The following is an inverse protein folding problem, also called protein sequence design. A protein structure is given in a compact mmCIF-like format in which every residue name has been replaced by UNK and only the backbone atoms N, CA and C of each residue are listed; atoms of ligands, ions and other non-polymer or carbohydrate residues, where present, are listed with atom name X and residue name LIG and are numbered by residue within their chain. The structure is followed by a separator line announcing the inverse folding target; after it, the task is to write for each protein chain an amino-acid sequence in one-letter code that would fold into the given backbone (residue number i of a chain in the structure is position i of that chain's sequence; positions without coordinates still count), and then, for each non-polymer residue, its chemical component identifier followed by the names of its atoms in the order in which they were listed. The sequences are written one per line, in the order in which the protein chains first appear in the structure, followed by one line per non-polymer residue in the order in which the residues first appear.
data_IF_657271901497
#
_entry.id   IF_657271901497
#
_cell.length_a   1.000
_cell.length_b   1.000
_cell.length_c   1.000
_cell.angle_alpha   90.00
_cell.angle_beta   90.00
_cell.angle_gamma   90.00
#
_symmetry.space_group_name_H-M   'P 1'
#
loop_
_entity.id
_entity.type
_entity.pdbx_description
1 polymer ?
#
# COMPACT_ATOMS: atom_id res chain seq x y z
N UNK A 1 -20.15 58.45 10.44
CA UNK A 1 -20.76 58.70 11.96
C UNK A 1 -20.14 57.50 12.57
N UNK A 2 -19.39 58.07 13.83
CA UNK A 2 -19.19 56.76 15.07
C UNK A 2 -17.60 56.05 14.42
N UNK A 3 -16.93 55.97 14.47
CA UNK A 3 -15.90 55.86 15.57
C UNK A 3 -15.96 54.54 16.12
N UNK A 4 -14.84 53.74 16.06
CA UNK A 4 -13.97 53.00 17.41
C UNK A 4 -13.02 52.83 17.20
N UNK A 5 -11.67 53.32 18.21
CA UNK A 5 -10.63 52.83 17.89
C UNK A 5 -10.38 52.14 19.15
N UNK A 6 -9.71 50.87 19.17
CA UNK A 6 -9.38 50.24 20.52
C UNK A 6 -7.77 49.61 19.90
N UNK A 7 -6.91 50.48 20.56
CA UNK A 7 -5.68 50.33 21.34
C UNK A 7 -4.73 48.80 21.13
N UNK A 8 -3.77 49.23 20.14
CA UNK A 8 -2.68 48.27 20.44
C UNK A 8 -1.91 47.93 21.82
N UNK A 9 -2.01 47.16 22.29
CA UNK A 9 -1.37 47.08 23.66
C UNK A 9 0.56 46.00 22.97
N UNK A 10 1.04 46.97 22.78
CA UNK A 10 2.92 46.12 23.10
C UNK A 10 2.68 45.33 24.52
N UNK A 11 3.43 44.23 24.10
CA UNK A 11 3.64 43.18 25.21
C UNK A 11 5.27 42.99 24.60
N UNK A 12 6.46 43.85 25.26
CA UNK A 12 7.58 43.41 25.03
C UNK A 12 7.96 42.56 26.29
N UNK A 13 8.34 41.53 25.51
CA UNK A 13 9.02 39.98 26.21
C UNK A 13 10.52 40.26 26.50
N UNK A 14 10.80 40.46 27.60
CA UNK A 14 12.73 40.60 27.91
C UNK A 14 12.67 39.44 27.64
N UNK A 15 13.65 39.09 26.68
CA UNK A 15 14.37 38.23 27.57
C UNK A 15 15.55 38.16 27.80
N UNK A 16 15.26 37.66 29.27
CA UNK A 16 16.60 37.54 30.00
C UNK A 16 17.59 35.93 29.91
N UNK A 17 18.52 36.08 29.14
CA UNK A 17 19.30 34.91 29.38
C UNK A 17 19.66 34.62 30.20
N UNK A 18 19.75 33.15 30.85
CA UNK A 18 20.12 32.49 32.32
C UNK A 18 21.02 31.54 31.88
N UNK A 19 22.51 32.32 31.69
CA UNK A 19 23.35 31.33 31.49
C UNK A 19 23.58 30.78 32.76
N UNK A 20 23.57 29.29 32.94
CA UNK A 20 23.74 28.03 33.66
C UNK A 20 24.62 27.35 32.87
N UNK A 21 26.04 27.33 33.85
CA UNK A 21 26.89 25.63 33.65
C UNK A 21 26.38 24.72 33.35
N UNK A 22 26.04 24.43 32.01
CA UNK A 22 25.55 23.13 31.67
C UNK A 22 26.47 22.15 31.83
N UNK A 23 26.75 21.45 33.50
CA UNK A 23 27.58 19.90 33.47
C UNK A 23 27.08 19.65 31.95
N UNK A 24 27.91 19.37 31.39
CA UNK A 24 27.89 18.35 30.04
C UNK A 24 27.82 16.39 30.59
N UNK A 25 26.40 16.21 30.95
CA UNK A 25 26.69 14.76 31.15
C UNK A 25 26.69 14.22 30.13
N UNK A 26 27.49 13.32 29.34
CA UNK A 26 27.76 12.58 28.28
C UNK A 26 26.97 11.68 29.14
N UNK A 27 25.72 11.89 28.01
CA UNK A 27 24.93 10.38 27.87
C UNK A 27 25.55 9.71 27.72
N UNK A 28 25.53 8.47 28.33
CA UNK A 28 25.60 7.01 27.88
C UNK A 28 24.67 6.78 26.94
N UNK A 29 25.37 6.63 25.26
CA UNK A 29 24.42 6.30 24.51
C UNK A 29 23.58 4.91 24.87
N UNK A 30 22.14 4.93 25.08
CA UNK A 30 21.60 3.80 24.92
C UNK A 30 21.11 3.21 23.77
N UNK A 31 21.81 2.61 23.12
CA UNK A 31 21.99 2.18 21.82
C UNK A 31 20.94 1.25 21.68
N UNK A 32 19.77 0.93 22.38
CA UNK A 32 18.60 0.29 22.28
C UNK A 32 17.61 1.42 21.70
N UNK A 33 17.35 0.47 20.94
CA UNK A 33 16.12 1.24 20.15
C UNK A 33 14.86 0.82 20.94
N UNK A 34 14.03 1.92 21.52
CA UNK A 34 12.53 1.58 22.30
C UNK A 34 10.99 1.08 21.27
N UNK A 35 10.84 -0.01 21.74
CA UNK A 35 9.70 -0.72 20.80
C UNK A 35 8.83 -1.79 21.95
N UNK A 36 7.73 -1.98 21.22
CA UNK A 36 7.49 -3.20 21.61
C UNK A 36 7.35 -4.53 21.01
N UNK A 37 7.89 -5.70 21.49
CA UNK A 37 8.56 -6.50 20.59
C UNK A 37 7.32 -7.42 19.94
N UNK A 38 7.22 -7.56 18.73
CA UNK A 38 6.10 -8.36 18.00
C UNK A 38 6.92 -9.13 17.05
N UNK A 39 6.22 -10.57 17.19
CA UNK A 39 6.11 -11.34 15.59
C UNK A 39 5.89 -10.83 13.98
N UNK A 40 6.39 -11.58 13.52
CA UNK A 40 5.73 -11.10 12.18
C UNK A 40 4.84 -11.20 12.17
N UNK A 41 4.15 -12.77 12.58
CA UNK A 41 2.81 -12.99 12.13
C UNK A 41 1.88 -11.79 12.80
N UNK A 42 1.92 -11.49 14.47
CA UNK A 42 1.36 -10.40 15.14
C UNK A 42 1.13 -8.97 14.31
N UNK A 43 2.89 -8.75 13.09
CA UNK A 43 2.64 -7.70 12.60
C UNK A 43 1.24 -7.93 11.71
N UNK A 44 1.34 -9.05 11.09
CA UNK A 44 0.73 -8.93 9.81
C UNK A 44 -0.96 -9.19 10.50
N UNK A 45 -1.35 -9.57 11.77
CA UNK A 45 -2.65 -9.43 12.27
C UNK A 45 -2.91 -8.32 12.37
N UNK A 46 -2.34 -7.15 13.30
CA UNK A 46 -2.53 -5.83 12.75
C UNK A 46 -2.46 -5.30 12.43
N UNK A 47 -1.53 -5.22 10.93
CA UNK A 47 -2.24 -4.54 9.57
C UNK A 47 -3.50 -5.29 8.64
N UNK A 48 -3.91 -6.67 9.29
CA UNK A 48 -5.34 -6.58 8.45
C UNK A 48 -6.20 -5.96 9.05
N UNK A 49 -6.04 -5.47 10.85
CA UNK A 49 -6.93 -4.87 11.51
C UNK A 49 -7.00 -3.41 10.85
N UNK A 50 -5.73 -2.97 11.49
CA UNK A 50 -5.30 -1.32 11.34
C UNK A 50 -5.13 -0.36 10.31
N UNK A 51 -4.60 -1.28 8.94
CA UNK A 51 -3.64 -0.61 7.95
C UNK A 51 -4.81 0.07 6.82
N UNK A 52 -4.39 1.04 7.14
CA UNK A 52 -5.55 2.48 6.23
C UNK A 52 -5.58 1.82 4.69
N UNK A 53 -5.00 1.55 3.88
CA UNK A 53 -5.03 0.93 2.85
C UNK A 53 -6.30 -0.30 2.72
N UNK A 54 -6.03 -0.79 3.50
CA UNK A 54 -7.06 -2.17 3.45
C UNK A 54 -8.28 -2.08 3.84
N UNK A 55 -8.90 -0.83 4.97
CA UNK A 55 -9.46 -0.45 5.41
C UNK A 55 -10.63 0.80 4.03
N UNK A 56 -9.43 1.34 3.26
CA UNK A 56 -10.25 2.24 2.31
C UNK A 56 -10.71 1.27 1.13
N UNK A 57 -9.62 0.08 1.11
CA UNK A 57 -10.29 -1.60 0.04
C UNK A 57 -11.65 -1.98 0.34
N UNK A 58 -12.03 -2.38 1.78
CA UNK A 58 -13.11 -2.21 1.78
C UNK A 58 -14.18 -1.94 1.80
N UNK A 59 -13.97 -0.32 2.13
CA UNK A 59 -15.17 0.47 1.70
C UNK A 59 -15.18 0.62 0.11
N UNK A 60 -14.04 0.60 -0.41
CA UNK A 60 -14.60 0.39 -2.03
C UNK A 60 -15.09 -0.64 -2.28
N UNK A 61 -15.01 -2.03 -2.01
CA UNK A 61 -16.28 -3.05 -1.91
C UNK A 61 -17.73 -2.69 -1.50
N UNK A 62 -17.72 -2.01 -0.17
CA UNK A 62 -18.92 -1.64 0.34
C UNK A 62 -19.83 -0.75 -0.64
N UNK A 63 -18.94 -0.02 -1.04
CA UNK A 63 -19.59 1.20 -2.03
C UNK A 63 -20.08 0.17 -3.39
N UNK A 64 -18.92 -0.28 -4.02
CA UNK A 64 -19.53 -1.27 -5.20
C UNK A 64 -20.59 -2.15 -5.14
N UNK A 65 -21.21 -2.72 -3.40
CA UNK A 65 -22.19 -3.19 -3.77
C UNK A 65 -23.42 -2.42 -3.29
N UNK A 66 -23.40 -1.18 -2.84
CA UNK A 66 -24.76 -0.54 -2.68
C UNK A 66 -24.55 -0.06 -4.13
N UNK A 67 -23.71 0.47 -5.13
CA UNK A 67 -23.43 0.42 -6.44
C UNK A 67 -24.82 -0.63 -7.30
N UNK A 68 -24.63 -1.90 -6.83
CA UNK A 68 -25.58 -2.71 -7.71
C UNK A 68 -27.00 -2.81 -7.45
N UNK A 69 -27.48 -1.93 -6.42
CA UNK A 69 -28.93 -1.34 -6.21
C UNK A 69 -29.06 -0.36 -7.30
N UNK A 70 -28.27 0.57 -8.30
CA UNK A 70 -28.14 1.28 -9.36
C UNK A 70 -29.00 0.41 -10.57
N UNK A 71 -28.48 -0.91 -10.91
CA UNK A 71 -28.46 -1.27 -11.73
C UNK A 71 -30.27 -1.03 -12.11
N UNK A 72 -31.13 -1.01 -11.24
CA UNK A 72 -32.53 -0.37 -11.30
C UNK A 72 -32.88 1.35 -11.69
N UNK A 73 -32.16 1.67 -12.04
CA UNK A 73 -31.92 3.03 -11.87
C UNK A 73 -33.26 3.29 -13.24
N UNK A 74 -34.31 3.68 -12.96
CA UNK A 74 -35.76 3.62 -14.21
C UNK A 74 -35.43 5.40 -14.03
N UNK A 75 -35.98 5.96 -15.26
CA UNK A 75 -36.10 7.27 -15.72
C UNK A 75 -37.21 8.15 -15.22
N UNK A 76 -36.86 9.07 -14.80
CA UNK A 76 -37.93 9.55 -13.54
C UNK A 76 -38.97 9.94 -14.26
N UNK A 77 -40.22 9.77 -13.64
CA UNK A 77 -41.70 9.88 -13.72
C UNK A 77 -41.83 11.62 -13.83
N UNK A 78 -42.35 11.46 -15.08
CA UNK A 78 -42.45 13.20 -15.81
C UNK A 78 -43.98 13.20 -15.05
N UNK A 79 -44.62 14.67 -14.83
CA UNK A 79 -45.65 15.19 -14.58
C UNK A 79 -45.65 16.61 -15.31
N UNK A 80 -46.33 16.67 -16.22
CA UNK A 80 -46.89 17.86 -17.31
C UNK A 80 -47.96 18.40 -17.17
N UNK A 81 -48.56 19.35 -17.32
CA UNK A 81 -49.37 20.22 -17.31
C UNK A 81 -49.29 21.17 -18.07
N UNK A 82 -50.06 20.60 -19.25
CA UNK A 82 -50.53 21.32 -20.62
C UNK A 82 -51.74 21.80 -21.01
N UNK A 83 -51.79 23.36 -21.36
CA UNK A 83 -52.96 23.92 -22.00
C UNK A 83 -52.76 24.46 -23.39
N UNK A 84 -53.37 23.59 -23.92
CA UNK A 84 -53.75 23.71 -25.41
C UNK A 84 -54.96 24.41 -25.86
N UNK A 85 -55.25 25.37 -26.72
CA UNK A 85 -56.19 25.75 -27.50
C UNK A 85 -56.45 24.23 -28.37
N UNK A 86 -57.27 24.01 -27.93
CA UNK A 86 -58.18 22.78 -28.78
C UNK A 86 -58.91 23.61 -30.77
N UNK A 87 -58.56 23.23 -31.40
CA UNK A 87 -59.26 23.35 -33.24
C UNK A 87 -60.08 24.28 -33.02
N UNK A 88 -60.81 23.63 -31.70
CA UNK A 88 -62.66 24.61 -32.21
C UNK A 88 -62.19 26.21 -30.73
N UNK A 89 -61.25 26.73 -30.75
CA UNK A 89 -61.13 27.51 -29.73
C UNK A 89 -61.07 27.33 -28.26
N UNK A 90 -61.23 26.40 -27.88
CA UNK A 90 -61.64 25.86 -26.71
C UNK A 90 -60.08 25.43 -25.91
N UNK A 91 -60.29 25.85 -24.53
CA UNK A 91 -58.93 25.59 -24.07
C UNK A 91 -59.02 24.61 -23.30
N UNK A 92 -58.26 23.73 -23.48
CA UNK A 92 -58.09 22.19 -22.97
C UNK A 92 -56.67 21.94 -22.29
N UNK A 93 -56.97 21.77 -20.78
CA UNK A 93 -56.22 21.82 -19.90
C UNK A 93 -55.87 19.69 -20.18
N UNK A 94 -54.60 19.87 -19.61
CA UNK A 94 -54.21 18.88 -19.73
C UNK A 94 -53.15 18.26 -18.68
N UNK A 95 -53.32 16.82 -17.71
CA UNK A 95 -52.42 16.24 -17.36
C UNK A 95 -51.91 15.56 -17.50
N UNK A 96 -50.84 15.26 -17.41
CA UNK A 96 -50.12 13.96 -18.01
C UNK A 96 -49.18 13.50 -17.42
N UNK A 97 -48.79 11.93 -16.88
CA UNK A 97 -48.56 11.37 -15.75
C UNK A 97 -47.82 10.34 -17.14
N UNK A 98 -46.21 10.40 -17.24
CA UNK A 98 -45.30 10.03 -18.16
C UNK A 98 -44.40 9.01 -17.49
N UNK A 99 -43.88 7.76 -17.67
CA UNK A 99 -42.69 6.89 -17.32
C UNK A 99 -42.24 5.86 -18.63
N UNK A 100 -41.00 6.46 -18.57
CA UNK A 100 -40.23 5.46 -19.55
C UNK A 100 -39.40 4.29 -18.87
N UNK A 101 -39.32 3.24 -19.16
CA UNK A 101 -38.74 2.37 -18.84
C UNK A 101 -37.64 1.62 -19.99
N UNK A 102 -36.76 0.84 -19.42
CA UNK A 102 -35.64 0.84 -20.46
C UNK A 102 -36.24 -0.74 -21.00
N UNK A 103 -35.75 -1.41 -21.66
CA UNK A 103 -36.12 -3.15 -21.52
C UNK A 103 -35.54 -3.77 -20.65
N UNK A 104 -36.03 -4.94 -19.57
CA UNK A 104 -35.66 -5.67 -18.72
C UNK A 104 -34.15 -6.59 -19.05
N UNK A 105 -33.97 -6.93 -20.09
CA UNK A 105 -32.83 -6.76 -20.43
C UNK A 105 -31.53 -5.77 -20.10
N UNK A 106 -31.45 -4.89 -20.06
CA UNK A 106 -31.10 -3.67 -19.86
C UNK A 106 -30.55 -3.75 -18.53
N UNK A 107 -31.45 -3.88 -17.52
CA UNK A 107 -31.23 -3.88 -15.88
C UNK A 107 -30.59 -4.90 -15.63
N UNK A 108 -30.66 -5.88 -16.25
CA UNK A 108 -30.08 -7.25 -16.01
C UNK A 108 -28.60 -6.99 -16.69
N UNK A 109 -28.35 -6.86 -17.69
CA UNK A 109 -26.83 -6.95 -18.09
C UNK A 109 -26.36 -5.88 -16.78
N UNK A 110 -26.67 -4.83 -16.95
CA UNK A 110 -26.04 -3.52 -15.73
C UNK A 110 -25.91 -4.43 -14.82
N UNK A 111 -27.25 -4.82 -13.72
CA UNK A 111 -26.45 -5.49 -12.59
C UNK A 111 -25.89 -6.93 -12.39
N UNK A 112 -25.48 -7.47 -14.05
CA UNK A 112 -24.16 -8.52 -13.55
C UNK A 112 -23.11 -7.98 -13.88
N UNK A 113 -22.60 -6.17 -14.87
CA UNK A 113 -21.90 -6.30 -15.00
C UNK A 113 -21.27 -5.57 -13.77
N UNK A 114 -21.92 -4.58 -12.43
CA UNK A 114 -22.24 -4.29 -10.97
C UNK A 114 -21.85 -5.14 -9.89
N UNK A 115 -21.98 -6.46 -10.50
CA UNK A 115 -21.50 -7.64 -9.78
C UNK A 115 -20.54 -7.99 -9.91
N UNK A 116 -19.72 -8.10 -11.37
CA UNK A 116 -19.05 -8.38 -11.58
C UNK A 116 -17.74 -7.54 -11.41
N UNK A 117 -17.84 -6.04 -11.37
CA UNK A 117 -17.06 -4.79 -10.70
C UNK A 117 -16.83 -5.24 -9.35
N UNK A 118 -17.88 -5.27 -8.42
CA UNK A 118 -17.78 -5.80 -6.82
C UNK A 118 -17.28 -7.09 -6.80
N UNK A 119 -16.88 -7.91 -7.52
CA UNK A 119 -16.03 -9.63 -8.10
C UNK A 119 -14.45 -8.84 -7.79
N UNK A 120 -14.19 -8.27 -9.08
CA UNK A 120 -12.97 -7.55 -9.15
C UNK A 120 -12.37 -6.88 -8.15
N UNK A 121 -13.30 -5.90 -7.44
CA UNK A 121 -12.65 -5.23 -6.50
C UNK A 121 -12.24 -5.85 -4.81
N UNK A 122 -12.72 -7.26 -4.77
CA UNK A 122 -12.60 -7.86 -3.96
C UNK A 122 -10.84 -9.10 -4.19
N UNK A 123 -10.99 -9.19 -5.59
CA UNK A 123 -9.99 -9.71 -6.05
C UNK A 123 -9.02 -8.33 -5.87
N UNK A 124 -8.87 -7.07 -5.73
CA UNK A 124 -8.26 -6.18 -6.02
C UNK A 124 -7.53 -6.07 -4.94
N UNK A 125 -8.62 -6.03 -3.41
CA UNK A 125 -8.25 -6.21 -2.35
C UNK A 125 -7.40 -6.95 -1.90
N UNK A 126 -7.41 -8.31 -2.33
CA UNK A 126 -6.80 -9.63 -2.00
C UNK A 126 -4.91 -9.16 -2.94
N UNK A 127 -4.82 -8.52 -3.97
CA UNK A 127 -3.58 -8.34 -4.10
C UNK A 127 -2.88 -7.15 -2.97
N UNK A 128 -3.65 -6.13 -3.46
CA UNK A 128 -3.39 -4.89 -1.82
C UNK A 128 -2.72 -5.89 -0.67
N UNK A 129 -3.54 -6.59 -0.21
CA UNK A 129 -3.16 -7.98 1.50
C UNK A 129 -1.90 -8.30 1.11
N UNK A 130 -1.50 -8.72 -0.19
CA UNK A 130 -0.24 -9.74 -0.41
C UNK A 130 0.60 -8.58 -0.94
N UNK A 131 0.43 -7.29 -1.45
CA UNK A 131 1.78 -6.33 -1.38
C UNK A 131 2.22 -5.84 -0.32
N UNK A 132 1.06 -5.76 1.01
CA UNK A 132 1.35 -5.51 2.55
C UNK A 132 1.84 -6.01 3.03
N UNK A 133 1.76 -7.49 3.05
CA UNK A 133 2.20 -8.43 2.94
C UNK A 133 3.95 -8.59 3.37
N UNK A 134 4.40 -8.29 2.03
CA UNK A 134 5.46 -8.33 1.56
C UNK A 134 6.68 -7.08 1.63
N UNK A 135 5.72 -5.65 1.95
CA UNK A 135 6.03 -4.75 2.49
C UNK A 135 6.33 -5.00 4.31
N UNK A 136 5.71 -5.52 4.70
CA UNK A 136 5.62 -5.34 5.79
C UNK A 136 6.95 -6.42 6.44
N UNK A 137 6.79 -7.71 5.51
CA UNK A 137 7.84 -8.73 5.83
C UNK A 137 9.07 -8.29 5.21
N UNK A 138 9.05 -7.19 4.43
CA UNK A 138 10.91 -6.97 4.09
C UNK A 138 11.10 -5.97 4.97
N UNK A 139 10.15 -5.27 5.58
CA UNK A 139 10.69 -4.02 6.37
C UNK A 139 10.89 -4.90 7.46
N UNK A 140 10.15 -5.54 8.37
CA UNK A 140 10.84 -6.26 9.56
C UNK A 140 11.85 -6.95 9.59
N UNK A 141 12.30 -7.48 8.12
CA UNK A 141 13.61 -8.63 8.17
C UNK A 141 14.91 -7.46 8.14
N UNK A 142 14.71 -6.80 7.64
CA UNK A 142 15.77 -5.07 7.53
C UNK A 142 15.91 -4.82 8.51
N UNK A 143 14.79 -4.56 9.21
CA UNK A 143 15.09 -3.96 10.73
C UNK A 143 15.95 -4.66 11.76
N UNK A 144 15.42 -6.03 11.47
CA UNK A 144 16.06 -7.42 12.48
C UNK A 144 17.60 -6.93 12.29
N UNK A 145 17.82 -6.92 10.68
CA UNK A 145 19.48 -6.75 10.25
C UNK A 145 19.84 -5.94 10.65
N UNK A 146 19.39 -4.37 10.47
CA UNK A 146 20.18 -3.25 10.84
C UNK A 146 20.34 -3.68 12.61
N UNK A 147 19.57 -3.93 13.66
CA UNK A 147 19.80 -4.25 15.02
C UNK A 147 20.67 -5.16 15.35
N UNK A 148 20.78 -6.35 14.34
CA UNK A 148 22.07 -7.27 14.59
C UNK A 148 23.05 -6.34 14.22
N UNK A 149 23.38 -5.91 13.20
CA UNK A 149 24.48 -5.27 12.78
C UNK A 149 24.87 -4.20 13.76
N UNK A 150 23.75 -3.45 14.67
CA UNK A 150 24.11 -2.22 15.48
C UNK A 150 24.72 -3.16 16.95
N UNK A 151 24.24 -4.66 17.29
CA UNK A 151 25.02 -5.60 18.30
C UNK A 151 26.59 -6.05 17.76
N UNK A 152 26.52 -5.71 17.27
CA UNK A 152 28.00 -6.07 16.58
C UNK A 152 28.95 -4.96 16.59
N UNK A 153 28.63 -4.20 16.28
CA UNK A 153 29.10 -2.85 16.36
C UNK A 153 29.30 -2.15 17.89
N UNK A 154 28.47 -2.60 18.22
CA UNK A 154 28.46 -1.93 20.16
C UNK A 154 29.67 -3.02 20.50
N UNK A 155 29.80 -4.28 20.57
CA UNK A 155 30.11 -5.43 20.78
C UNK A 155 32.01 -4.65 20.37
N UNK A 156 32.36 -4.04 19.17
CA UNK A 156 33.45 -3.53 18.84
C UNK A 156 33.84 -2.31 19.71
N UNK A 157 32.74 -1.44 20.15
CA UNK A 157 32.82 -0.31 20.59
C UNK A 157 33.50 -0.30 21.87
N UNK A 158 32.96 -1.47 22.67
CA UNK A 158 33.61 -1.51 23.94
C UNK A 158 35.36 -2.55 24.03
N UNK A 159 35.43 -2.97 22.44
CA UNK A 159 36.45 -3.64 22.16
C UNK A 159 37.54 -2.16 22.23
N UNK A 160 37.33 -1.48 21.22
CA UNK A 160 38.00 -0.40 20.94
C UNK A 160 38.13 0.71 22.40
N UNK A 161 36.93 0.72 22.98
CA UNK A 161 37.52 1.49 24.52
C UNK A 161 38.41 1.54 25.29
N UNK A 162 38.38 -0.06 25.38
CA UNK A 162 39.58 -0.95 26.36
C UNK A 162 40.77 -0.43 25.43
N UNK A 163 40.70 -0.82 24.16
CA UNK A 163 41.86 -0.04 23.28
C UNK A 163 42.70 1.02 23.65
N UNK A 164 41.63 2.06 23.36
CA UNK A 164 41.98 3.40 23.72
C UNK A 164 42.48 4.07 25.16
N UNK A 165 42.32 2.88 25.93
CA UNK A 165 42.18 3.42 27.45
C UNK A 165 43.96 2.68 27.65
N UNK A 166 44.21 1.42 27.49
CA UNK A 166 45.35 0.94 27.43
C UNK A 166 46.28 1.65 26.60
N UNK A 167 46.11 2.01 25.48
CA UNK A 167 47.43 2.65 24.31
C UNK A 167 47.56 3.88 25.12
N UNK A 168 46.31 4.92 26.00
CA UNK A 168 46.76 6.13 26.32
C UNK A 168 47.43 5.74 27.56
N UNK A 169 47.20 4.50 28.59
CA UNK A 169 48.42 4.40 29.56
C UNK A 169 49.49 4.27 29.62
N UNK A 170 50.24 3.26 27.84
CA UNK A 170 50.95 2.60 27.80
C UNK A 170 52.08 3.72 27.45
N UNK A 171 51.33 4.97 26.65
CA UNK A 171 51.96 6.19 26.36
C UNK A 171 52.45 6.54 27.04
N UNK A 172 51.82 7.12 28.61
CA UNK A 172 52.29 8.05 29.60
C UNK A 172 53.03 7.41 30.43
N UNK A 173 53.07 5.99 29.97
CA UNK A 173 54.06 4.78 30.95
C UNK A 173 55.39 5.23 30.03
N UNK A 174 56.01 5.17 28.56
CA UNK A 174 56.73 5.66 27.61
C UNK A 174 56.80 4.17 26.93
N UNK A 175 55.76 3.66 27.32
CA UNK A 175 56.52 1.95 26.35
C UNK A 175 55.43 1.96 25.16
N UNK A 176 54.96 2.60 24.80
CA UNK A 176 54.19 3.00 23.26
C UNK A 176 54.76 4.42 22.61
N UNK A 177 54.30 4.63 21.29
CA UNK A 177 54.40 5.73 20.87
C UNK A 177 52.97 6.44 20.77
N UNK A 178 52.83 7.65 20.34
CA UNK A 178 51.82 8.31 19.88
C UNK A 178 51.30 7.87 18.64
N UNK A 179 51.98 7.39 18.22
CA UNK A 179 50.75 6.94 16.75
C UNK A 179 49.70 5.88 17.18
N UNK A 180 49.95 4.76 18.31
CA UNK A 180 49.42 3.56 19.06
C UNK A 180 47.88 4.60 19.36
N UNK A 181 48.30 6.08 20.16
CA UNK A 181 46.94 6.27 20.78
C UNK A 181 45.92 6.88 19.52
N UNK A 182 46.54 7.44 18.43
CA UNK A 182 46.04 8.18 17.53
C UNK A 182 45.57 7.40 16.67
N UNK A 183 45.90 6.18 16.25
CA UNK A 183 45.55 5.12 15.58
C UNK A 183 44.34 3.94 16.47
N UNK A 184 43.94 3.93 17.62
CA UNK A 184 43.25 3.62 18.50
C UNK A 184 42.09 5.02 18.54
N UNK A 185 42.17 5.75 18.67
CA UNK A 185 41.20 7.12 18.74
C UNK A 185 40.34 6.79 17.73
N UNK A 186 40.91 7.10 16.54
CA UNK A 186 40.35 7.04 14.91
C UNK A 186 39.56 5.76 14.80
N UNK A 187 39.93 4.23 15.23
CA UNK A 187 39.23 3.11 14.67
C UNK A 187 38.06 3.47 15.83
N UNK A 188 38.11 3.77 17.14
CA UNK A 188 36.87 4.14 17.81
C UNK A 188 36.08 5.13 17.18
N UNK A 189 36.93 6.53 16.63
CA UNK A 189 35.27 7.40 16.49
C UNK A 189 35.06 6.96 14.91
N UNK A 190 35.60 6.45 14.54
CA UNK A 190 35.12 5.72 12.91
C UNK A 190 33.86 4.79 13.10
N UNK A 191 34.29 4.12 13.98
CA UNK A 191 33.10 2.55 14.61
C UNK A 191 31.90 3.36 15.08
N UNK A 192 32.43 5.10 15.71
CA UNK A 192 31.07 5.46 16.53
C UNK A 192 30.17 6.22 15.32
N UNK A 193 31.01 6.16 13.81
CA UNK A 193 30.25 6.64 13.39
C UNK A 193 29.30 6.13 12.46
N UNK A 194 29.85 4.86 12.68
CA UNK A 194 28.94 3.16 11.27
C UNK A 194 28.09 3.41 12.59
N UNK A 195 28.24 2.98 13.61
CA UNK A 195 26.76 3.12 14.66
C UNK A 195 25.79 4.03 14.54
N UNK A 196 26.03 5.54 14.83
CA UNK A 196 25.09 6.57 14.01
C UNK A 196 24.39 6.00 13.40
N UNK A 197 24.70 5.38 11.95
CA UNK A 197 24.24 5.14 10.92
C UNK A 197 23.25 4.38 10.76
N UNK A 198 24.13 2.92 11.62
CA UNK A 198 23.23 1.58 11.55
C UNK A 198 22.04 2.11 12.39
N UNK A 199 21.56 2.72 13.31
CA UNK A 199 20.98 2.89 14.34
C UNK A 199 19.86 3.95 13.72
N UNK A 200 19.98 4.85 13.13
CA UNK A 200 19.34 5.60 11.95
C UNK A 200 18.35 4.67 10.99
N UNK A 201 19.24 4.08 10.62
CA UNK A 201 18.68 2.74 9.42
C UNK A 201 17.86 2.31 10.10
N UNK A 202 17.96 1.34 11.30
CA UNK A 202 17.40 1.21 11.82
C UNK A 202 15.71 1.55 12.49
N UNK A 203 15.91 2.72 12.67
CA UNK A 203 14.91 3.77 13.04
C UNK A 203 14.45 4.26 11.80
N UNK A 204 14.79 4.63 10.61
CA UNK A 204 13.88 4.68 9.49
C UNK A 204 13.37 3.44 9.18
N UNK A 205 13.51 1.80 9.69
CA UNK A 205 12.64 0.72 9.23
C UNK A 205 11.48 0.67 10.37
N UNK A 206 12.27 0.98 11.42
CA UNK A 206 10.61 1.10 12.59
C UNK A 206 9.57 2.31 12.43
N UNK A 207 10.37 2.84 11.83
CA UNK A 207 9.25 3.77 11.73
C UNK A 207 8.17 3.74 10.33
N UNK A 208 9.02 2.97 8.97
CA UNK A 208 8.19 2.45 8.23
C UNK A 208 7.07 1.59 8.37
N UNK A 209 7.82 0.36 9.67
CA UNK A 209 6.72 -0.50 9.68
C UNK A 209 5.60 0.15 10.80
N UNK A 210 5.88 1.18 11.48
CA UNK A 210 4.63 1.74 12.11
C UNK A 210 3.65 2.38 11.32
N UNK A 211 3.95 2.92 10.26
CA UNK A 211 3.36 3.27 9.22
C UNK A 211 2.42 2.21 8.32
N UNK A 212 3.25 1.20 8.26
CA UNK A 212 2.51 -0.17 7.63
C UNK A 212 1.43 -0.81 8.30
N UNK A 213 1.68 -0.65 9.38
CA UNK A 213 0.95 -0.73 11.11
C UNK A 213 -0.44 -0.38 11.50
N UNK A 214 0.12 1.09 10.61
CA UNK A 214 -0.77 2.68 11.63
C UNK A 214 -0.83 2.27 13.09
N UNK A 215 0.40 2.29 13.71
CA UNK A 215 0.73 1.96 15.18
C UNK A 215 1.33 3.47 15.49
N UNK A 216 0.93 3.90 16.48
CA UNK A 216 1.37 5.35 17.31
C UNK A 216 2.58 4.86 18.38
N UNK A 217 2.54 3.27 18.21
CA UNK A 217 3.68 2.83 19.09
C UNK A 217 4.62 2.50 18.42
N UNK A 218 5.89 2.55 18.70
CA UNK A 218 7.28 2.15 18.29
C UNK A 218 7.17 0.21 18.22
N UNK A 219 7.95 -0.17 17.35
CA UNK A 219 7.39 -1.73 17.23
C UNK A 219 9.05 -2.30 16.62
N UNK A 220 8.95 -3.62 17.48
CA UNK A 220 10.67 -3.77 16.94
C UNK A 220 10.22 -5.35 16.90
N UNK A 221 11.14 -6.05 16.22
CA UNK A 221 11.00 -7.28 15.87
C UNK A 221 11.37 -8.42 17.50
N UNK A 222 10.49 -9.16 17.12
CA UNK A 222 10.54 -10.91 18.75
C UNK A 222 11.71 -11.07 18.77
N UNK A 223 12.39 -11.17 17.51
CA UNK A 223 14.04 -12.37 17.44
C UNK A 223 14.94 -11.13 17.86
N UNK A 224 16.03 -12.02 18.85
CA UNK A 224 17.18 -11.20 19.41
C UNK A 224 18.67 -11.81 18.44
N UNK A 225 18.02 -12.04 17.36
CA UNK A 225 19.25 -12.44 16.26
C UNK A 225 18.70 -12.70 14.82
N UNK A 226 20.00 -12.61 13.79
CA UNK A 226 19.41 -12.73 12.68
C UNK A 226 19.11 -14.40 12.22
N UNK A 227 17.39 -14.41 11.74
CA UNK A 227 17.54 -15.40 10.99
C UNK A 227 17.28 -15.68 9.99
N UNK A 228 17.83 -17.36 9.18
CA UNK A 228 18.01 -17.51 7.92
C UNK A 228 16.37 -17.91 7.70
N UNK A 229 15.68 -17.35 6.71
CA UNK A 229 14.70 -18.16 6.67
C UNK A 229 14.73 -19.13 5.19
N UNK A 230 13.55 -20.28 5.91
CA UNK A 230 13.58 -21.42 5.15
C UNK A 230 13.02 -21.75 3.49
N UNK A 231 13.68 -22.03 2.36
CA UNK A 231 14.15 -21.98 1.42
C UNK A 231 13.24 -22.98 0.50
N UNK A 232 12.05 -23.97 1.23
CA UNK A 232 11.51 -24.71 0.22
C UNK A 232 10.96 -24.02 -0.73
N UNK A 233 11.21 -23.09 -1.39
CA UNK A 233 10.84 -22.54 -2.67
C UNK A 233 10.92 -23.31 -4.26
N UNK A 234 10.20 -23.27 -4.84
CA UNK A 234 9.78 -24.28 -6.24
C UNK A 234 10.71 -23.63 -7.00
N UNK A 235 11.35 -24.41 -8.05
CA UNK A 235 12.08 -24.04 -8.98
C UNK A 235 10.82 -23.35 -10.06
N UNK A 236 9.67 -23.80 -10.53
CA UNK A 236 8.30 -23.73 -10.82
C UNK A 236 7.39 -22.37 -10.47
N UNK A 237 7.56 -21.44 -11.29
CA UNK A 237 6.21 -20.45 -11.09
C UNK A 237 4.92 -20.54 -11.75
N UNK A 238 4.03 -20.50 -11.28
CA UNK A 238 2.63 -20.68 -11.62
C UNK A 238 1.94 -19.47 -11.82
N UNK A 239 1.58 -18.04 -12.64
CA UNK A 239 1.39 -17.28 -12.51
C UNK A 239 -0.11 -17.25 -12.59
N UNK A 240 -0.65 -18.55 -12.67
CA UNK A 240 -2.47 -18.78 -12.97
C UNK A 240 -2.85 -18.76 -10.73
N UNK A 241 -1.81 -19.14 -10.64
CA UNK A 241 -2.34 -19.19 -8.83
C UNK A 241 -1.94 -18.07 -8.56
N UNK A 242 -1.45 -17.05 -8.59
CA UNK A 242 -1.18 -15.70 -8.13
C UNK A 242 -2.63 -14.56 -7.60
N UNK A 243 -2.40 -13.80 -6.78
CA UNK A 243 -3.53 -12.95 -6.40
C UNK A 243 -3.73 -11.83 -7.92
N UNK A 244 -2.51 -11.72 -8.51
CA UNK A 244 -2.60 -10.59 -9.63
C UNK A 244 -3.64 -11.50 -10.72
N UNK A 245 -2.89 -12.54 -10.85
CA UNK A 245 -3.92 -13.39 -11.79
C UNK A 245 -5.37 -13.52 -11.77
N UNK A 246 -5.81 -13.97 -10.70
CA UNK A 246 -7.03 -14.01 -9.99
C UNK A 246 -7.98 -12.45 -10.62
N UNK A 247 -7.21 -11.49 -10.38
CA UNK A 247 -7.82 -9.85 -10.01
C UNK A 247 -7.76 -9.50 -11.82
N UNK A 248 -6.94 -10.52 -13.06
CA UNK A 248 -6.61 -9.68 -14.12
C UNK A 248 -7.81 -10.64 -14.74
N UNK A 249 -8.48 -11.34 -14.00
CA UNK A 249 -9.21 -12.77 -14.86
C UNK A 249 -10.49 -11.64 -14.62
N UNK A 250 -11.07 -11.60 -13.07
CA UNK A 250 -12.26 -11.03 -13.00
C UNK A 250 -11.86 -9.75 -13.35
N UNK A 251 -11.19 -8.78 -14.02
CA UNK A 251 -11.25 -7.62 -14.63
C UNK A 251 -11.88 -8.00 -16.36
N UNK A 252 -10.85 -9.31 -16.63
CA UNK A 252 -12.04 -9.45 -17.96
C UNK A 252 -13.49 -10.10 -17.74
N UNK A 253 -13.75 -10.69 -16.91
CA UNK A 253 -15.44 -10.58 -17.02
C UNK A 253 -16.19 -9.49 -16.95
N UNK A 254 -15.49 -8.34 -16.00
CA UNK A 254 -15.90 -6.94 -15.87
C UNK A 254 -16.60 -6.41 -17.44
N UNK A 255 -15.22 -6.73 -18.29
CA UNK A 255 -15.28 -6.01 -19.34
C UNK A 255 -16.22 -6.59 -20.54
N UNK A 256 -16.09 -8.56 -20.56
CA UNK A 256 -17.14 -9.15 -20.25
C UNK A 256 -19.07 -8.73 -20.71
N UNK A 257 -19.01 -8.18 -19.71
CA UNK A 257 -20.19 -7.56 -18.77
C UNK A 257 -21.05 -6.64 -19.56
N UNK A 258 -19.25 -5.53 -19.88
CA UNK A 258 -19.53 -3.96 -20.26
C UNK A 258 -19.69 -4.27 -22.01
N UNK A 259 -19.22 -5.11 -22.45
CA UNK A 259 -20.02 -5.70 -24.06
C UNK A 259 -21.31 -6.23 -23.78
N UNK A 260 -21.79 -6.71 -23.22
CA UNK A 260 -23.21 -7.10 -23.06
C UNK A 260 -24.24 -5.91 -22.64
N UNK A 261 -23.39 -5.07 -21.58
CA UNK A 261 -24.34 -3.75 -21.35
C UNK A 261 -24.45 -2.70 -22.57
N UNK A 262 -22.99 -2.89 -23.41
CA UNK A 262 -23.37 -1.63 -24.26
C UNK A 262 -24.04 -2.22 -25.52
N UNK A 263 -24.48 -3.88 -25.46
CA UNK A 263 -25.13 -4.06 -26.98
C UNK A 263 -26.51 -4.21 -26.28
N UNK A 264 -26.65 -3.53 -24.81
CA UNK A 264 -28.62 -3.25 -24.78
C UNK A 264 -28.52 -1.97 -25.08
N UNK A 265 -28.25 -1.26 -26.22
CA UNK A 265 -28.09 -0.23 -26.22
C UNK A 265 -28.86 -0.31 -27.77
N UNK A 266 -29.25 -1.65 -28.19
CA UNK A 266 -29.75 -1.79 -29.57
C UNK A 266 -31.60 -2.17 -28.52
N UNK A 267 -31.57 -2.36 -27.77
CA UNK A 267 -32.58 -2.75 -26.80
C UNK A 267 -33.90 -2.06 -27.30
N UNK A 268 -35.28 -1.89 -27.14
CA UNK A 268 -36.08 -0.97 -27.45
C UNK A 268 -36.71 -0.65 -25.67
N UNK A 269 -36.65 0.87 -25.59
CA UNK A 269 -37.71 1.24 -24.30
C UNK A 269 -39.13 1.11 -24.26
N UNK A 270 -40.16 1.10 -23.36
CA UNK A 270 -41.38 0.70 -22.93
C UNK A 270 -41.35 2.68 -22.38
N UNK A 271 -42.56 3.04 -22.96
CA UNK A 271 -43.16 4.31 -22.18
C UNK A 271 -44.66 4.06 -22.16
N UNK A 272 -44.92 4.36 -20.75
CA UNK A 272 -46.64 4.68 -20.61
C UNK A 272 -46.51 5.77 -19.91
N UNK A 273 -47.74 6.50 -20.59
CA UNK A 273 -48.06 8.14 -20.42
C UNK A 273 -49.82 7.58 -19.71
N UNK A 274 -49.94 8.16 -18.41
CA UNK A 274 -51.36 8.65 -17.97
C UNK A 274 -51.88 9.57 -18.58
N UNK A 275 -53.08 10.52 -19.34
CA UNK A 275 -53.06 11.52 -19.62
C UNK A 275 -54.99 11.89 -18.99
N UNK A 276 -55.06 12.91 -18.86
CA UNK A 276 -56.42 13.40 -18.07
C UNK A 276 -56.58 14.66 -18.19
N UNK A 277 -57.89 15.36 -19.48
CA UNK A 277 -57.73 16.29 -19.53
C UNK A 277 -59.25 16.48 -18.95
N UNK A 278 -59.29 17.46 -17.94
CA UNK A 278 -59.66 18.87 -17.24
C UNK A 278 -60.24 19.24 -17.42
N UNK A 279 -61.50 19.66 -17.88
CA UNK A 279 -62.48 21.12 -18.52
C UNK A 279 -62.38 21.28 -17.02
N UNK A 280 -62.23 22.50 -16.87
CA UNK A 280 -61.86 23.78 -15.67
C UNK A 280 -62.70 24.50 -16.09
N UNK A 281 -64.16 24.14 -15.85
CA UNK A 281 -65.22 25.63 -16.10
C UNK A 281 -65.09 26.59 -15.61
N UNK A 282 -64.70 26.67 -14.41
CA UNK A 282 -64.37 27.86 -13.75
C UNK A 282 -63.08 29.08 -14.05
N UNK A 283 -62.17 28.84 -14.98
CA UNK A 283 -60.84 28.79 -14.82
C UNK A 283 -61.12 28.96 -17.01
N UNK A 284 -62.18 30.16 -17.26
CA UNK A 284 -61.64 30.33 -18.77
C UNK A 284 -61.12 31.91 -19.00
N UNK A 285 -59.80 32.30 -19.14
CA UNK A 285 -59.20 33.46 -19.45
C UNK A 285 -59.16 33.92 -20.77
N UNK A 286 -60.08 33.48 -21.52
CA UNK A 286 -60.21 33.55 -22.79
C UNK A 286 -61.96 33.90 -23.67
N UNK A 287 -63.28 33.57 -22.53
CA UNK A 287 -64.30 34.04 -22.42
C UNK A 287 -64.71 32.97 -23.38
N UNK A 288 -64.42 31.89 -24.25
CA UNK A 288 -64.63 31.11 -25.33
C UNK A 288 -66.13 30.28 -25.15
N UNK A 289 -67.25 30.36 -26.03
CA UNK A 289 -68.26 29.45 -26.42
C UNK A 289 -68.06 27.83 -25.81
N UNK A 290 -68.12 27.63 -25.14
CA UNK A 290 -68.14 25.73 -24.91
C UNK A 290 -69.45 25.23 -25.38
N UNK A 291 -70.21 25.69 -25.70
CA UNK A 291 -71.82 24.86 -26.17
C UNK A 291 -71.77 23.42 -26.59
N UNK A 292 -70.22 23.15 -26.61
CA UNK A 292 -69.99 21.89 -27.77
C UNK A 292 -69.48 20.66 -26.68
N UNK A 293 -69.27 20.51 -25.15
CA UNK A 293 -68.43 19.88 -24.66
C UNK A 293 -69.20 20.00 -22.88
N UNK A 294 -70.08 18.90 -23.11
CA UNK A 294 -70.62 18.52 -22.00
C UNK A 294 -69.40 18.75 -21.06
N UNK A 295 -69.08 18.52 -19.63
CA UNK A 295 -68.80 18.54 -18.62
C UNK A 295 -68.12 16.99 -18.57
N UNK A 296 -66.50 16.56 -18.53
CA UNK A 296 -66.62 15.65 -18.61
C UNK A 296 -64.91 14.87 -18.13
N UNK A 297 -64.04 14.43 -17.16
CA UNK A 297 -63.02 14.35 -17.38
C UNK A 297 -62.80 13.08 -18.40
N UNK A 298 -61.66 13.41 -19.32
CA UNK A 298 -61.61 12.04 -20.03
C UNK A 298 -59.89 11.73 -19.83
N UNK A 299 -59.86 10.38 -19.79
CA UNK A 299 -58.57 9.31 -18.83
C UNK A 299 -58.42 8.51 -20.25
N UNK A 300 -57.10 8.64 -20.50
CA UNK A 300 -56.43 8.14 -21.45
C UNK A 300 -55.31 7.47 -20.88
N UNK A 301 -55.00 6.49 -21.81
CA UNK A 301 -53.25 5.68 -21.82
C UNK A 301 -53.00 5.98 -23.17
N UNK A 302 -51.49 5.60 -23.11
CA UNK A 302 -50.49 5.34 -24.22
C UNK A 302 -49.41 4.70 -23.37
N UNK A 303 -49.91 3.68 -24.58
CA UNK A 303 -48.44 2.56 -23.83
C UNK A 303 -47.16 2.98 -26.27
N UNK A 304 -46.24 3.59 -25.32
CA UNK A 304 -45.36 3.31 -26.44
C UNK A 304 -44.36 2.43 -26.50
N UNK A 305 -43.79 1.97 -27.36
CA UNK A 305 -42.16 1.69 -27.53
C UNK A 305 -41.29 1.87 -28.65
N UNK A 306 -40.43 2.81 -27.94
CA UNK A 306 -39.08 3.32 -28.70
C UNK A 306 -37.92 2.36 -29.42
N UNK A 307 -38.19 2.16 -30.25
CA UNK A 307 -36.88 1.65 -31.02
C UNK A 307 -35.70 2.45 -32.14
N UNK A 308 -34.61 2.36 -31.77
CA UNK A 308 -33.34 2.85 -31.90
C UNK A 308 -33.25 2.69 -33.09
N UNK A 309 -33.73 3.64 -33.78
CA UNK A 309 -33.57 3.56 -35.87
C UNK A 309 -31.95 3.27 -36.11
N UNK A 310 -31.49 5.10 -35.24
CA UNK A 310 -29.95 5.41 -35.89
C UNK A 310 -28.61 4.04 -34.82
N UNK A 311 -28.69 3.25 -34.66
CA UNK A 311 -27.38 2.44 -33.80
C UNK A 311 -26.17 2.82 -34.36
N UNK A 312 -25.63 3.30 -35.28
CA UNK A 312 -24.54 3.76 -35.00
C UNK A 312 -23.58 3.98 -33.87
N UNK A 313 -23.95 5.02 -33.29
CA UNK A 313 -23.17 5.63 -31.93
C UNK A 313 -23.16 3.59 -31.24
N UNK A 314 -24.38 3.18 -31.12
CA UNK A 314 -24.18 1.93 -29.97
C UNK A 314 -23.24 1.14 -30.47
N UNK A 315 -22.99 1.09 -32.08
CA UNK A 315 -22.39 -0.31 -32.85
C UNK A 315 -21.04 0.44 -32.70
N UNK A 316 -20.47 1.79 -32.51
CA UNK A 316 -19.03 2.20 -32.14
C UNK A 316 -18.82 2.01 -30.85
N UNK A 317 -20.14 2.62 -29.55
CA UNK A 317 -19.31 1.55 -28.23
C UNK A 317 -19.38 0.16 -28.03
N UNK A 318 -19.80 -0.51 -28.63
CA UNK A 318 -19.25 -1.90 -28.74
C UNK A 318 -18.21 -2.49 -29.26
N UNK A 319 -17.88 -1.52 -30.15
CA UNK A 319 -16.90 -1.93 -30.85
C UNK A 319 -15.67 -1.47 -30.12
N UNK A 320 -15.80 -0.37 -29.30
CA UNK A 320 -14.81 0.32 -28.29
C UNK A 320 -14.60 -0.81 -26.93
N UNK A 321 -16.00 -0.99 -26.46
CA UNK A 321 -15.86 -2.19 -25.32
C UNK A 321 -14.86 -2.96 -25.63
N UNK A 322 -15.32 -4.06 -26.85
CA UNK A 322 -14.28 -5.34 -27.19
C UNK A 322 -13.05 -4.51 -27.72
N UNK A 323 -12.55 -3.59 -27.70
CA UNK A 323 -11.03 -2.94 -27.49
C UNK A 323 -10.66 -2.90 -26.68
N UNK A 324 -11.11 -2.53 -25.79
CA UNK A 324 -10.71 -2.43 -23.84
C UNK A 324 -10.84 -3.71 -23.56
N UNK A 325 -11.61 -4.75 -24.12
CA UNK A 325 -11.15 -6.17 -23.92
C UNK A 325 -10.08 -6.86 -24.43
N UNK A 326 -9.73 -6.79 -25.63
CA UNK A 326 -8.41 -6.79 -26.15
C UNK A 326 -7.31 -6.09 -25.39
N UNK A 327 -7.38 -5.13 -25.50
CA UNK A 327 -6.87 -4.87 -24.47
C UNK A 327 -6.24 -4.98 -23.28
N UNK A 328 -7.24 -5.13 -22.62
CA UNK A 328 -6.34 -5.97 -21.14
C UNK A 328 -6.20 -6.95 -20.98
N UNK A 329 -6.57 -7.93 -22.16
CA UNK A 329 -5.89 -9.26 -22.65
C UNK A 329 -4.35 -8.85 -23.10
N UNK A 330 -3.98 -8.49 -23.98
CA UNK A 330 -2.66 -8.20 -23.55
C UNK A 330 -1.83 -7.36 -22.52
N UNK A 331 -2.52 -6.63 -21.73
CA UNK A 331 -1.81 -6.16 -20.60
C UNK A 331 -1.51 -7.40 -19.52
N UNK A 332 -2.76 -8.52 -19.47
CA UNK A 332 -2.66 -9.72 -18.80
C UNK A 332 -1.49 -10.65 -19.02
N UNK A 333 -1.40 -10.41 -20.81
CA UNK A 333 -0.20 -11.41 -21.15
C UNK A 333 0.86 -10.93 -21.00
N UNK A 334 1.31 -9.37 -20.53
CA UNK A 334 2.63 -8.60 -20.42
C UNK A 334 2.84 -8.88 -18.87
N UNK A 335 1.80 -8.54 -18.16
CA UNK A 335 2.18 -9.23 -16.84
C UNK A 335 2.54 -9.96 -16.29
N UNK A 336 2.07 -10.98 -16.83
CA UNK A 336 2.24 -12.73 -16.84
C UNK A 336 4.14 -13.25 -17.28
N UNK A 337 4.33 -12.35 -18.46
CA UNK A 337 6.06 -12.58 -18.97
C UNK A 337 6.67 -11.74 -18.51
N UNK A 338 6.21 -10.86 -17.40
CA UNK A 338 6.91 -9.86 -16.16
C UNK A 338 7.13 -10.50 -15.00
N UNK A 339 6.09 -11.24 -14.62
CA UNK A 339 6.37 -11.96 -13.02
C UNK A 339 7.14 -12.82 -13.36
N UNK A 340 6.69 -14.31 -14.39
CA UNK A 340 7.64 -15.50 -15.09
C UNK A 340 9.11 -15.02 -15.58
N UNK A 341 9.75 -13.68 -15.92
CA UNK A 341 10.65 -13.19 -15.66
C UNK A 341 11.13 -12.47 -14.54
N UNK A 342 10.76 -12.11 -13.32
CA UNK A 342 11.26 -11.29 -12.49
C UNK A 342 11.16 -12.90 -11.59
N UNK A 343 9.92 -14.14 -11.76
CA UNK A 343 10.83 -15.32 -10.56
C UNK A 343 11.95 -15.83 -10.85
N UNK A 344 12.52 -15.69 -12.38
CA UNK A 344 13.40 -17.01 -12.51
C UNK A 344 15.13 -16.15 -12.40
N UNK A 345 14.60 -14.42 -12.45
CA UNK A 345 15.85 -13.63 -11.62
C UNK A 345 15.70 -13.56 -10.24
N UNK A 346 14.68 -13.49 -9.46
CA UNK A 346 15.03 -13.92 -7.87
C UNK A 346 15.22 -15.38 -7.75
N UNK A 347 14.98 -16.25 -8.39
CA UNK A 347 15.09 -17.72 -8.84
C UNK A 347 17.42 -17.70 -8.45
N UNK A 348 17.49 -17.12 -9.46
CA UNK A 348 18.80 -17.54 -10.13
C UNK A 348 19.64 -16.24 -8.34
N UNK A 349 19.00 -15.09 -8.52
CA UNK A 349 19.58 -14.21 -6.96
C UNK A 349 19.48 -15.31 -5.90
N UNK A 350 18.82 -16.13 -5.48
CA UNK A 350 18.06 -17.09 -4.31
C UNK A 350 19.35 -17.80 -4.32
N UNK A 351 19.94 -18.70 -5.34
CA UNK A 351 20.66 -19.44 -5.90
C UNK A 351 22.45 -19.06 -5.57
N UNK A 352 22.34 -17.48 -5.66
CA UNK A 352 23.84 -17.02 -5.78
C UNK A 352 23.84 -16.49 -4.14
N UNK A 353 22.69 -16.32 -3.52
CA UNK A 353 22.59 -15.74 -2.50
C UNK A 353 23.04 -17.25 -1.12
N UNK A 354 22.15 -18.22 -1.75
CA UNK A 354 22.77 -19.97 -0.96
C UNK A 354 23.90 -20.58 -1.03
N UNK A 355 24.54 -20.15 -2.19
CA UNK A 355 25.93 -20.17 -2.52
C UNK A 355 27.25 -19.30 -1.43
N UNK A 356 26.55 -18.12 -1.22
CA UNK A 356 27.16 -17.39 -0.46
C UNK A 356 27.23 -17.38 1.03
N UNK A 357 25.76 -17.79 1.34
CA UNK A 357 25.42 -18.54 2.67
C UNK A 357 26.23 -19.33 3.33
N UNK A 358 26.36 -20.27 2.42
CA UNK A 358 26.82 -21.62 2.64
C UNK A 358 28.62 -21.52 2.75
N UNK A 359 29.11 -20.75 2.17
CA UNK A 359 30.66 -19.88 2.59
C UNK A 359 30.65 -19.26 3.82
N UNK A 360 30.16 -18.06 4.34
CA UNK A 360 30.00 -17.48 5.15
C UNK A 360 29.52 -18.16 6.60
N UNK A 361 28.44 -18.94 6.12
CA UNK A 361 27.46 -19.70 7.94
C UNK A 361 28.24 -21.18 7.89
N UNK A 362 29.18 -21.63 7.19
CA UNK A 362 30.20 -22.74 7.57
C UNK A 362 31.52 -22.48 8.54
N UNK A 363 32.16 -23.29 7.98
CA UNK A 363 33.40 -23.52 8.43
C UNK A 363 34.71 -21.98 8.58
N UNK A 364 34.22 -20.80 7.75
CA UNK A 364 34.97 -19.15 8.13
C UNK A 364 34.37 -18.30 8.88
N UNK A 365 33.17 -18.47 9.33
CA UNK A 365 32.67 -18.05 10.90
C UNK A 365 32.87 -18.56 12.01
N UNK A 366 33.38 -20.21 12.05
CA UNK A 366 34.00 -20.57 13.23
C UNK A 366 35.83 -20.51 12.84
N UNK A 367 35.87 -20.11 11.86
CA UNK A 367 37.74 -19.60 12.11
C UNK A 367 37.65 -18.25 12.70
N UNK A 368 36.43 -17.39 12.13
CA UNK A 368 36.52 -16.36 12.66
C UNK A 368 36.49 -15.85 14.10
N UNK A 369 35.60 -17.04 14.71
CA UNK A 369 35.30 -17.26 16.16
C UNK A 369 36.67 -18.00 16.93
N UNK A 370 37.45 -18.70 16.80
CA UNK A 370 38.74 -19.41 16.50
C UNK A 370 39.46 -18.22 16.74
N UNK A 371 39.58 -17.64 15.93
CA UNK A 371 40.90 -15.92 16.18
C UNK A 371 40.70 -15.36 16.89
N UNK A 372 39.57 -14.35 17.20
CA UNK A 372 39.14 -14.14 18.72
C UNK A 372 39.89 -14.78 19.60
N UNK A 373 39.27 -15.85 19.89
CA UNK A 373 39.98 -16.57 20.77
C UNK A 373 41.42 -16.68 21.20
N UNK A 374 42.14 -16.78 19.89
CA UNK A 374 43.66 -17.53 20.15
C UNK A 374 43.95 -16.35 20.44
N UNK A 375 43.53 -15.12 19.33
CA UNK A 375 44.49 -13.63 19.79
C UNK A 375 43.96 -13.04 20.96
N UNK A 376 42.92 -13.63 21.44
CA UNK A 376 42.78 -12.93 22.84
C UNK A 376 43.35 -13.34 24.25
N UNK A 377 43.69 -14.43 23.76
CA UNK A 377 44.96 -15.39 24.73
C UNK A 377 46.36 -15.40 24.41
N UNK A 378 46.78 -15.66 23.25
CA UNK A 378 48.03 -14.82 22.89
C UNK A 378 48.62 -13.37 23.54
N UNK A 379 47.48 -12.48 23.22
CA UNK A 379 47.57 -11.20 23.68
C UNK A 379 47.28 -10.90 25.58
N UNK A 380 46.77 -11.82 25.82
CA UNK A 380 46.79 -11.87 27.37
C UNK A 380 48.33 -12.21 28.26
N UNK A 381 48.47 -13.59 26.86
CA UNK A 381 50.03 -14.01 27.55
C UNK A 381 51.17 -13.08 27.20
N UNK A 382 50.93 -11.86 26.28
CA UNK A 382 52.02 -11.34 25.91
C UNK A 382 52.79 -12.20 24.53
N UNK A 383 52.12 -12.85 23.78
CA UNK A 383 52.87 -13.59 22.96
C UNK A 383 52.74 -12.66 21.56
N UNK A 384 51.67 -11.86 21.76
CA UNK A 384 51.46 -10.90 20.32
C UNK A 384 51.55 -9.50 21.11
N UNK A 385 51.74 -8.50 20.06
CA UNK A 385 51.29 -7.13 20.49
C UNK A 385 49.98 -7.01 20.52
N UNK A 386 49.55 -5.81 20.54
CA UNK A 386 48.23 -5.06 20.75
C UNK A 386 47.68 -4.71 19.15
N UNK A 387 48.48 -4.32 18.59
CA UNK A 387 48.19 -4.14 17.02
C UNK A 387 47.95 -4.90 16.41
N UNK A 388 48.46 -6.35 16.54
CA UNK A 388 48.22 -7.69 15.90
C UNK A 388 46.89 -8.07 16.33
N UNK A 389 46.24 -8.07 17.97
CA UNK A 389 45.45 -8.17 18.44
C UNK A 389 44.07 -7.52 17.83
N UNK A 390 44.56 -6.24 17.64
CA UNK A 390 43.18 -5.60 17.00
C UNK A 390 42.96 -5.62 15.81
N UNK A 391 43.89 -6.41 14.89
CA UNK A 391 43.89 -6.28 13.12
C UNK A 391 43.26 -7.90 13.14
N UNK A 392 43.36 -8.62 14.03
CA UNK A 392 42.33 -9.98 14.50
C UNK A 392 41.56 -9.91 15.06
N UNK A 393 41.12 -9.00 15.78
CA UNK A 393 39.13 -8.77 16.14
C UNK A 393 38.57 -8.13 14.99
N UNK A 394 39.36 -7.10 14.21
CA UNK A 394 38.40 -6.44 13.22
C UNK A 394 38.39 -7.12 12.13
N UNK A 395 38.97 -8.14 11.27
CA UNK A 395 39.38 -9.74 10.60
C UNK A 395 38.02 -10.39 11.00
N UNK A 396 37.67 -10.66 12.01
CA UNK A 396 36.43 -11.68 12.85
C UNK A 396 35.46 -10.72 12.44
N UNK A 397 35.34 -9.48 13.03
CA UNK A 397 34.19 -8.63 13.26
C UNK A 397 33.73 -8.17 11.64
N UNK A 398 34.75 -8.17 10.70
CA UNK A 398 34.08 -7.73 9.34
C UNK A 398 33.70 -9.43 8.38
N UNK A 399 34.58 -10.13 9.12
CA UNK A 399 33.86 -11.50 8.97
C UNK A 399 32.34 -11.58 9.24
N UNK A 400 31.91 -11.41 10.49
CA UNK A 400 30.77 -11.36 11.02
C UNK A 400 29.83 -10.37 10.25
N UNK A 401 30.60 -9.00 10.06
CA UNK A 401 29.20 -8.47 9.36
C UNK A 401 28.87 -8.94 8.09
N UNK A 402 30.00 -9.42 7.37
CA UNK A 402 29.56 -9.99 5.75
C UNK A 402 29.06 -11.01 5.66
N UNK A 403 28.91 -11.91 6.63
CA UNK A 403 27.62 -13.14 7.41
C UNK A 403 26.51 -12.43 7.49
N UNK A 404 26.28 -11.29 8.38
CA UNK A 404 25.16 -10.72 8.33
C UNK A 404 24.32 -9.89 6.84
N UNK A 405 25.55 -9.63 6.29
CA UNK A 405 24.78 -8.83 4.96
C UNK A 405 24.54 -10.42 4.09
N UNK A 406 24.96 -11.43 3.79
CA UNK A 406 24.60 -12.56 3.26
C UNK A 406 23.38 -12.77 3.60
N UNK A 407 23.60 -13.40 5.12
CA UNK A 407 21.97 -13.50 5.34
C UNK A 407 21.18 -12.67 5.01
N UNK A 408 21.26 -11.53 5.11
CA UNK A 408 20.35 -10.74 4.49
C UNK A 408 19.52 -10.27 3.20
N UNK A 409 20.68 -10.64 2.30
CA UNK A 409 20.95 -10.69 0.86
C UNK A 409 19.99 -11.80 0.42
N UNK A 410 20.44 -13.03 1.13
CA UNK A 410 19.61 -14.47 1.08
C UNK A 410 18.14 -14.04 1.56
N UNK A 411 17.81 -13.52 2.87
CA UNK A 411 16.22 -13.34 3.43
C UNK A 411 15.98 -12.88 2.05
N UNK A 412 16.11 -11.34 1.76
CA UNK A 412 15.63 -10.45 1.04
C UNK A 412 15.00 -11.78 -0.68
N UNK A 413 16.17 -12.34 -1.11
CA UNK A 413 15.61 -13.13 -1.98
C UNK A 413 14.30 -14.03 -1.92
N UNK A 414 14.88 -15.07 -0.99
CA UNK A 414 13.31 -15.93 -0.30
C UNK A 414 12.26 -14.99 -0.36
N UNK A 415 11.80 -13.87 0.38
CA UNK A 415 10.99 -12.59 1.00
C UNK A 415 10.39 -12.43 -0.71
N UNK A 416 11.50 -12.49 -1.65
CA UNK A 416 10.58 -11.29 -3.08
C UNK A 416 9.72 -12.44 -3.92
N UNK A 417 10.78 -14.11 -3.93
CA UNK A 417 9.70 -15.11 -4.54
C UNK A 417 8.38 -15.47 -3.93
N UNK A 418 8.87 -15.37 -2.50
CA UNK A 418 7.55 -16.05 -1.77
C UNK A 418 6.41 -14.58 -1.74
N UNK A 419 6.36 -13.78 -2.13
CA UNK A 419 5.34 -12.68 -2.93
C UNK A 419 5.16 -12.64 -3.91
N UNK A 420 6.25 -13.58 -4.50
CA UNK A 420 5.70 -13.40 -6.43
C UNK A 420 4.46 -14.75 -6.30
N UNK A 421 4.97 -15.92 -5.15
CA UNK A 421 4.03 -16.31 -5.29
C UNK A 421 2.65 -16.81 -4.21
N UNK A 422 2.65 -15.27 -3.12
CA UNK A 422 1.40 -15.21 -2.47
C UNK A 422 1.66 -16.12 -1.41
N UNK A 423 3.15 -16.57 -0.98
CA UNK A 423 2.92 -17.71 0.20
C UNK A 423 3.82 -17.38 1.27
N UNK A 424 3.40 -15.84 1.50
CA UNK A 424 3.32 -15.19 2.63
C UNK A 424 2.55 -14.69 3.88
#
# INVERSE_FOLDING_TARGET
MKKYIGTFRKVIFSVMTLLLPGTVHAQFFDASLPGKKMTLQQCFDLAEQQNLSLQAGRKTIERAKVMEGTAWDVAKTEVAFSQNPASSGDTDNGLTFSQSIDFPTVYAARKKQLKAETQAEKSRLNVSRQQLKQEIASTYYAMLYQTYRLSILQRLDSILNRYCDIAGKRYKAGETRQLEVLTSERLRDENQVEMRYVKSEAENQQMILMNLLNSDQPILPSESHLIILDSSISSSFNYQQTADAQYQQDRLKVLDQEIKSAKTGYAPSLSLALRSQLLISSWDPYHIDRQRFTEGNFFGFEIGVGVPLFYGATKAKVKAARKDRELAELNMQQERREKERDYRLGYNRLQNATKKLQYYNGENIDKANEIVRLSTTEYENGEINYVEYVNALNEAIDMRMKQADVINEYNEAVLALMALNNSL
#
